data_IF_279899574116
#
_entry.id   IF_279899574116
#
_cell.length_a   1.000
_cell.length_b   1.000
_cell.length_c   1.000
_cell.angle_alpha   90.00
_cell.angle_beta   90.00
_cell.angle_gamma   90.00
#
_symmetry.space_group_name_H-M   'P 1'
#
loop_
_entity.id
_entity.type
_entity.pdbx_description
1 polymer ?
#
# COMPACT_ATOMS: atom_id res chain seq x y z
N UNK A 1 3.25 16.85 -18.14
CA UNK A 1 2.05 16.93 -17.10
C UNK A 1 1.62 15.71 -17.04
N UNK A 2 2.30 14.51 -16.74
CA UNK A 2 1.75 12.91 -16.94
C UNK A 2 1.65 12.90 -15.72
N UNK A 3 1.85 12.94 -14.08
CA UNK A 3 1.42 12.72 -12.61
C UNK A 3 -0.19 12.70 -12.77
N UNK A 4 -0.91 13.41 -13.41
CA UNK A 4 -2.37 13.61 -13.19
C UNK A 4 -2.89 12.52 -13.29
N UNK A 5 -2.48 11.52 -15.07
CA UNK A 5 -3.04 10.71 -15.56
C UNK A 5 -2.60 9.45 -14.79
N UNK A 6 -1.49 9.71 -14.73
CA UNK A 6 -0.68 8.06 -13.34
C UNK A 6 -1.46 7.92 -11.71
N UNK A 7 -1.85 9.13 -11.45
CA UNK A 7 -2.11 8.62 -10.17
C UNK A 7 -4.03 8.65 -10.15
N UNK A 8 -4.75 8.75 -11.73
CA UNK A 8 -5.98 8.47 -11.91
C UNK A 8 -5.73 6.78 -12.01
N UNK A 9 -5.23 6.69 -12.89
CA UNK A 9 -4.72 5.02 -13.32
C UNK A 9 -4.60 4.40 -12.14
N UNK A 10 -3.87 4.77 -10.78
CA UNK A 10 -3.66 3.94 -9.61
C UNK A 10 -4.83 4.42 -8.88
N UNK A 11 -5.41 5.24 -8.89
CA UNK A 11 -6.87 4.75 -8.17
C UNK A 11 -7.72 4.17 -8.87
N UNK A 12 -7.82 3.83 -10.22
CA UNK A 12 -8.53 2.54 -10.99
C UNK A 12 -7.97 1.24 -10.81
N UNK A 13 -6.98 1.14 -10.29
CA UNK A 13 -6.04 0.28 -9.90
C UNK A 13 -6.12 -0.52 -8.52
N UNK A 14 -6.45 0.61 -7.60
CA UNK A 14 -7.05 0.17 -5.82
C UNK A 14 -7.71 -0.29 -5.70
N UNK A 15 -8.15 -1.19 -4.78
CA UNK A 15 -9.70 -1.21 -3.94
C UNK A 15 -10.82 -0.11 -4.31
N UNK A 16 -11.73 -0.77 -4.72
CA UNK A 16 -13.22 0.00 -5.21
C UNK A 16 -13.62 1.73 -3.59
N UNK A 17 -13.37 1.26 -2.66
CA UNK A 17 -14.04 1.23 -1.18
C UNK A 17 -12.13 2.13 -0.52
N UNK A 18 -11.22 2.08 -1.51
CA UNK A 18 -9.93 3.39 -1.05
C UNK A 18 -9.75 4.53 -1.82
N UNK A 19 -10.69 4.52 -3.03
CA UNK A 19 -10.57 5.05 -4.50
C UNK A 19 -11.01 7.04 -3.78
N UNK A 20 -11.76 6.81 -3.05
CA UNK A 20 -12.00 8.02 -2.66
C UNK A 20 -11.27 8.96 -1.14
N UNK A 21 -10.29 7.74 -0.28
CA UNK A 21 -9.18 8.14 0.54
C UNK A 21 -7.89 8.61 -0.48
N UNK A 22 -8.29 8.56 -1.90
CA UNK A 22 -6.83 9.49 -2.57
C UNK A 22 -6.75 10.50 -2.26
N UNK A 23 -6.11 11.48 -2.66
CA UNK A 23 -5.13 12.56 -2.89
C UNK A 23 -6.25 13.52 -4.23
N UNK A 24 -7.44 14.64 -3.73
CA UNK A 24 -7.81 14.66 -4.70
C UNK A 24 -7.54 15.94 -5.39
N UNK A 25 -6.19 15.60 -5.78
CA UNK A 25 -5.17 16.45 -6.99
C UNK A 25 -6.31 17.43 -8.04
N UNK A 26 -7.16 16.57 -8.76
CA UNK A 26 -7.53 17.45 -9.71
C UNK A 26 -8.10 19.02 -9.01
N UNK A 27 -9.27 18.59 -8.01
CA UNK A 27 -9.65 20.00 -7.02
C UNK A 27 -8.80 21.08 -6.81
N UNK A 28 -7.58 20.25 -6.56
CA UNK A 28 -6.12 21.39 -5.46
C UNK A 28 -5.93 22.03 -7.08
N UNK A 29 -5.23 21.17 -7.85
CA UNK A 29 -5.00 22.11 -9.33
C UNK A 29 -5.67 22.70 -9.72
N UNK A 30 -6.91 22.39 -9.55
CA UNK A 30 -8.01 24.02 -10.06
C UNK A 30 -8.10 24.86 -9.53
N UNK A 31 -8.17 24.73 -8.48
CA UNK A 31 -7.62 25.79 -7.29
C UNK A 31 -6.26 26.96 -7.47
N UNK A 32 -5.11 26.10 -7.77
CA UNK A 32 -3.89 26.83 -7.92
C UNK A 32 -4.26 27.54 -9.64
N UNK A 33 -4.87 26.77 -10.21
CA UNK A 33 -5.17 27.51 -11.47
C UNK A 33 -6.19 28.85 -11.87
N UNK A 34 -7.04 29.22 -10.66
CA UNK A 34 -7.70 30.60 -10.38
C UNK A 34 -7.08 31.58 -10.56
N UNK A 35 -7.53 32.84 -10.84
CA UNK A 35 -6.71 34.11 -11.12
C UNK A 35 -5.68 34.80 -9.91
N UNK A 36 -6.84 34.43 -8.53
CA UNK A 36 -6.02 35.17 -7.07
C UNK A 36 -6.67 33.39 -6.35
N UNK A 37 -5.43 32.83 -6.46
CA UNK A 37 -5.60 31.18 -5.47
C UNK A 37 -5.59 31.80 -3.77
N UNK A 38 -6.38 32.00 -3.14
CA UNK A 38 -6.18 32.28 -1.49
C UNK A 38 -5.58 31.30 -0.65
N UNK A 39 -4.83 31.88 -0.58
CA UNK A 39 -3.45 30.56 0.51
C UNK A 39 -4.37 29.87 1.47
N UNK A 40 -5.14 30.49 2.24
CA UNK A 40 -5.56 30.00 3.53
C UNK A 40 -6.52 29.01 2.96
N UNK A 41 -7.21 29.08 1.72
CA UNK A 41 -7.85 28.17 1.09
C UNK A 41 -7.27 27.00 1.05
N UNK A 42 -6.30 26.77 0.09
CA UNK A 42 -5.24 26.10 -0.20
C UNK A 42 -4.69 25.21 0.67
N UNK A 43 -4.26 25.70 1.69
CA UNK A 43 -3.68 25.73 2.87
C UNK A 43 -4.99 24.56 3.78
N UNK A 44 -6.17 24.84 3.92
CA UNK A 44 -7.11 24.59 4.46
C UNK A 44 -7.67 23.18 4.10
N UNK A 45 -7.80 23.08 2.64
CA UNK A 45 -7.72 22.03 1.77
C UNK A 45 -6.83 20.83 1.99
N UNK A 46 -5.35 21.37 2.07
CA UNK A 46 -4.25 20.45 2.44
C UNK A 46 -4.18 19.64 3.94
N UNK A 47 -4.73 20.48 4.55
CA UNK A 47 -4.79 19.84 5.91
C UNK A 47 -5.84 18.65 6.06
N UNK A 48 -7.07 19.19 5.37
CA UNK A 48 -8.51 18.08 5.18
C UNK A 48 -8.14 17.26 4.61
N UNK A 49 -6.91 17.09 3.45
CA UNK A 49 -6.46 15.98 2.88
C UNK A 49 -5.48 15.06 3.33
N UNK A 50 -3.99 15.59 4.71
CA UNK A 50 -3.64 14.71 5.60
C UNK A 50 -4.91 13.96 6.52
N UNK A 51 -5.27 15.05 6.66
CA UNK A 51 -6.29 14.61 8.15
C UNK A 51 -7.02 12.89 7.64
N UNK A 52 -7.74 12.97 6.65
CA UNK A 52 -8.19 12.10 5.64
C UNK A 52 -7.27 10.77 5.71
N UNK A 53 -6.12 11.21 4.92
CA UNK A 53 -5.16 10.41 4.90
C UNK A 53 -4.60 9.09 6.08
N UNK A 54 -4.64 10.23 7.05
CA UNK A 54 -4.12 9.95 8.77
C UNK A 54 -5.37 8.98 8.77
N UNK A 55 -6.69 9.59 8.91
CA UNK A 55 -7.68 8.66 9.56
C UNK A 55 -7.69 7.29 8.88
N UNK A 56 -7.82 7.04 7.35
CA UNK A 56 -7.65 5.98 6.88
C UNK A 56 -6.42 5.30 6.98
N UNK A 57 -5.60 5.52 7.04
CA UNK A 57 -4.07 4.77 7.29
C UNK A 57 -4.11 4.14 8.40
N UNK A 58 -4.65 4.90 9.43
CA UNK A 58 -4.66 3.93 11.25
C UNK A 58 -5.62 3.51 11.09
N UNK A 59 -6.99 3.51 10.65
CA UNK A 59 -8.19 2.51 10.37
C UNK A 59 -7.34 1.18 9.83
N UNK A 60 -6.69 1.61 8.58
CA UNK A 60 -6.13 0.27 7.76
C UNK A 60 -5.22 -0.58 8.44
N UNK A 61 -4.35 0.19 9.53
CA UNK A 61 -3.06 -0.62 10.45
C UNK A 61 -3.89 -1.70 11.26
N UNK A 62 -5.21 -0.65 12.22
CA UNK A 62 -5.61 -1.53 13.15
C UNK A 62 -6.54 -3.38 13.00
N UNK A 63 -6.80 -2.58 11.22
CA UNK A 63 -7.21 -3.53 10.65
C UNK A 63 -6.49 -5.03 10.32
N UNK A 64 -5.58 -4.43 9.43
CA UNK A 64 -4.45 -5.04 9.67
C UNK A 64 -3.27 -6.06 11.14
N UNK A 65 -3.51 -5.42 12.20
CA UNK A 65 -3.07 -6.14 13.41
C UNK A 65 -4.34 -7.10 13.28
N UNK A 66 -5.36 -6.56 13.41
CA UNK A 66 -6.30 -7.43 14.01
C UNK A 66 -6.18 -9.04 12.94
N UNK A 67 -6.28 -9.04 11.60
CA UNK A 67 -6.15 -9.79 11.15
C UNK A 67 -5.07 -10.71 10.68
N UNK A 68 -4.33 -9.87 11.12
CA UNK A 68 -2.61 -10.47 11.34
C UNK A 68 -2.77 -11.64 12.47
N UNK A 69 -3.38 -10.74 13.77
CA UNK A 69 -4.13 -12.18 15.30
C UNK A 69 -4.63 -13.59 14.67
N UNK A 70 -5.58 -13.10 13.74
CA UNK A 70 -6.29 -13.94 13.59
C UNK A 70 -5.70 -15.24 12.46
N UNK A 71 -5.08 -14.72 11.48
CA UNK A 71 -4.21 -15.59 10.57
C UNK A 71 -3.13 -16.11 11.45
N UNK A 72 -2.59 -15.60 12.78
CA UNK A 72 -1.76 -16.50 13.37
C UNK A 72 -2.52 -17.68 14.52
N UNK A 73 -3.19 -17.48 14.56
CA UNK A 73 -4.12 -18.33 15.44
C UNK A 73 -4.79 -19.08 14.74
N UNK A 74 -5.50 -19.52 13.35
CA UNK A 74 -5.74 -20.31 12.80
C UNK A 74 -4.87 -21.11 12.07
N UNK A 75 -3.50 -20.63 11.75
CA UNK A 75 -1.92 -21.60 11.77
C UNK A 75 -1.73 -21.88 12.59
N UNK A 76 -1.95 -21.77 13.89
CA UNK A 76 -1.22 -22.42 15.12
C UNK A 76 -2.49 -23.91 15.34
N UNK A 77 -3.45 -23.13 15.53
CA UNK A 77 -4.76 -24.60 15.56
C UNK A 77 -4.54 -25.70 14.71
N UNK A 78 -4.21 -25.33 13.76
CA UNK A 78 -3.75 -26.55 12.70
C UNK A 78 -2.11 -26.93 12.64
N UNK A 79 -1.44 -26.28 13.14
CA UNK A 79 -0.06 -27.11 13.58
C UNK A 79 -0.91 -28.18 14.99
N UNK A 80 -1.35 -27.97 15.37
CA UNK A 80 -1.80 -28.46 16.62
C UNK A 80 -2.97 -29.68 16.29
N UNK A 81 -3.58 -29.24 15.47
CA UNK A 81 -4.60 -30.64 14.78
C UNK A 81 -4.11 -31.49 14.06
N UNK A 82 -2.60 -31.60 13.65
CA UNK A 82 -1.50 -32.37 12.19
C UNK A 82 -1.48 -33.86 12.88
N UNK A 83 -1.85 -34.04 14.18
CA UNK A 83 -1.62 -35.58 14.76
C UNK A 83 -3.14 -36.60 14.24
N UNK A 84 -4.10 -36.22 14.16
CA UNK A 84 -5.26 -36.69 13.61
C UNK A 84 -5.95 -36.63 12.36
N UNK A 85 -5.48 -37.48 11.57
CA UNK A 85 -5.74 -37.58 9.77
C UNK A 85 -7.57 -37.24 9.70
N UNK A 86 -7.59 -36.11 9.12
CA UNK A 86 -9.03 -35.97 8.07
C UNK A 86 -8.20 -35.23 6.88
N UNK A 87 -7.61 -35.71 5.84
CA UNK A 87 -7.13 -35.59 4.89
C UNK A 87 -7.25 -34.41 3.44
N UNK A 88 -8.74 -34.57 3.54
CA UNK A 88 -9.33 -33.51 2.81
C UNK A 88 -9.57 -32.15 3.53
N UNK A 89 -10.38 -32.01 4.37
CA UNK A 89 -10.95 -31.19 5.10
C UNK A 89 -9.76 -30.55 5.77
N UNK A 90 -8.31 -30.46 6.17
CA UNK A 90 -7.18 -30.88 6.41
C UNK A 90 -6.43 -29.67 5.05
N UNK A 91 -6.73 -29.97 3.95
CA UNK A 91 -6.00 -29.70 3.02
C UNK A 91 -6.73 -28.31 2.66
N UNK A 92 -8.30 -28.59 2.58
CA UNK A 92 -8.89 -27.19 1.98
C UNK A 92 -8.78 -26.39 3.18
N UNK A 93 -8.72 -26.35 4.83
CA UNK A 93 -8.65 -25.39 5.12
C UNK A 93 -6.64 -24.79 5.61
N UNK A 94 -5.65 -25.74 5.04
CA UNK A 94 -4.63 -25.21 4.59
C UNK A 94 -4.85 -24.06 3.29
N UNK A 95 -5.62 -24.53 1.97
CA UNK A 95 -5.54 -23.83 0.85
C UNK A 95 -6.54 -22.53 1.40
N UNK A 96 -7.33 -22.30 1.92
CA UNK A 96 -8.06 -21.12 2.49
C UNK A 96 -7.25 -19.87 3.13
N UNK A 97 -6.08 -21.12 4.53
CA UNK A 97 -5.50 -20.05 4.90
C UNK A 97 -4.08 -18.98 3.84
N UNK A 98 -4.00 -20.02 3.19
CA UNK A 98 -2.53 -19.66 2.26
C UNK A 98 -3.18 -18.48 1.08
N UNK A 99 -4.72 -18.71 0.44
CA UNK A 99 -5.22 -17.74 -0.16
C UNK A 99 -5.16 -16.65 0.89
N UNK A 100 -5.68 -16.52 1.50
CA UNK A 100 -5.99 -15.29 2.76
C UNK A 100 -4.99 -14.74 2.81
N UNK A 101 -3.72 -15.02 3.03
CA UNK A 101 -2.39 -14.68 3.15
C UNK A 101 -1.82 -14.08 2.08
N UNK A 102 -1.92 -14.00 0.66
CA UNK A 102 -2.07 -14.32 -0.17
C UNK A 102 -2.49 -12.72 -0.53
N UNK A 103 -4.01 -12.64 -0.21
CA UNK A 103 -4.68 -11.81 -0.22
C UNK A 103 -4.53 -10.40 0.96
N UNK A 104 -4.07 -10.51 2.19
CA UNK A 104 -3.77 -9.83 2.61
C UNK A 104 -2.41 -9.59 2.78
N UNK A 105 -1.38 -10.03 2.29
CA UNK A 105 -0.24 -9.85 1.81
C UNK A 105 -0.03 -8.43 0.69
N UNK A 106 -1.14 -8.64 -0.62
CA UNK A 106 -1.78 -7.70 -1.25
C UNK A 106 -2.18 -6.60 -1.00
N UNK A 107 -3.18 -6.92 -0.10
CA UNK A 107 -3.46 -5.30 0.71
C UNK A 107 -2.43 -4.26 1.97
N UNK A 108 -1.75 -5.51 2.28
CA UNK A 108 -0.61 -4.16 2.81
C UNK A 108 0.28 -4.08 2.00
N UNK A 109 0.57 -4.17 1.02
CA UNK A 109 1.54 -3.40 -0.53
C UNK A 109 0.53 -2.22 -0.62
N UNK A 110 -0.77 -2.73 -1.13
CA UNK A 110 -1.83 -1.61 -1.70
C UNK A 110 -1.60 -0.58 -0.64
N UNK A 111 -1.63 -0.78 0.43
CA UNK A 111 -1.10 0.33 1.78
C UNK A 111 0.03 1.41 1.79
N UNK A 112 0.98 0.40 1.39
CA UNK A 112 2.10 1.48 1.47
C UNK A 112 2.27 1.91 0.06
N UNK A 113 1.77 1.28 -1.01
CA UNK A 113 1.84 2.01 -2.31
C UNK A 113 0.84 3.78 -2.38
N UNK A 114 -0.72 3.49 -1.40
CA UNK A 114 -1.06 4.49 -1.13
C UNK A 114 -0.68 5.64 -0.73
N UNK A 115 0.31 5.18 0.79
CA UNK A 115 1.40 6.07 1.12
C UNK A 115 2.01 6.72 -0.01
N UNK A 116 3.03 6.22 -0.64
CA UNK A 116 3.90 6.92 -1.37
C UNK A 116 3.48 7.60 -2.58
N UNK A 117 2.19 7.11 -3.08
CA UNK A 117 1.33 8.17 -4.04
C UNK A 117 0.83 9.35 -3.63
N UNK A 118 0.30 9.42 -2.61
CA UNK A 118 -0.46 10.73 -1.84
C UNK A 118 0.66 11.57 -1.11
N UNK A 119 1.60 10.69 -1.21
CA UNK A 119 2.92 12.04 -0.33
C UNK A 119 3.85 12.41 -2.26
N UNK A 120 3.89 11.75 -2.87
CA UNK A 120 4.02 12.10 -4.05
C UNK A 120 3.21 13.60 -5.08
N UNK A 121 2.00 13.04 -4.24
CA UNK A 121 0.71 13.94 -5.16
C UNK A 121 0.98 15.21 -4.31
N UNK A 122 1.59 15.11 -2.85
CA UNK A 122 0.82 16.19 -2.02
C UNK A 122 3.09 17.51 -2.31
N UNK A 123 3.81 16.68 -2.61
CA UNK A 123 5.06 16.75 -3.32
C UNK A 123 4.85 17.28 -4.42
N UNK A 124 3.92 17.30 -5.36
CA UNK A 124 3.47 17.56 -6.52
C UNK A 124 2.84 19.02 -6.83
N UNK A 125 1.60 18.98 -5.79
CA UNK A 125 0.99 20.50 -5.74
C UNK A 125 1.07 21.02 -4.80
N UNK A 126 2.07 21.12 -4.41
CA UNK A 126 2.94 21.92 -3.63
C UNK A 126 3.70 22.77 -4.16
N UNK A 127 4.46 21.98 -4.93
CA UNK A 127 5.60 22.94 -5.61
C UNK A 127 4.52 23.70 -6.84
N UNK A 128 3.52 23.41 -7.58
CA UNK A 128 2.92 23.72 -8.21
C UNK A 128 2.72 24.88 -7.68
N UNK A 129 2.00 25.23 -6.40
CA UNK A 129 1.19 26.48 -5.73
C UNK A 129 2.62 27.44 -5.89
N UNK A 130 3.86 26.78 -4.69
CA UNK A 130 4.66 27.78 -4.82
C UNK A 130 5.35 28.10 -6.04
N UNK A 131 4.94 27.41 -7.37
CA UNK A 131 5.51 28.15 -8.86
C UNK A 131 4.46 29.57 -9.31
N UNK A 132 3.35 28.94 -8.87
CA UNK A 132 2.60 29.92 -9.57
C UNK A 132 2.33 31.05 -8.62
N UNK A 133 2.59 31.13 -7.72
CA UNK A 133 2.51 32.46 -6.52
C UNK A 133 3.56 32.92 -6.14
N UNK A 134 4.88 32.56 -6.41
CA UNK A 134 6.29 32.87 -6.17
C UNK A 134 6.40 32.46 -4.08
N UNK A 135 5.69 31.55 -3.51
CA UNK A 135 5.91 31.79 -2.12
C UNK A 135 6.62 30.40 -1.98
N UNK A 136 6.76 29.53 -0.60
CA UNK A 136 7.94 29.11 0.11
C UNK A 136 6.74 27.65 0.51
N UNK A 137 5.49 27.26 0.67
CA UNK A 137 5.28 26.97 1.64
C UNK A 137 5.45 25.54 1.22
N UNK A 138 6.31 24.69 0.12
CA UNK A 138 6.49 23.52 0.08
C UNK A 138 7.67 22.87 1.49
N UNK A 139 8.08 23.57 1.80
CA UNK A 139 9.31 23.22 3.03
C UNK A 139 8.74 22.92 4.42
N UNK A 140 8.01 24.13 4.68
CA UNK A 140 7.12 23.71 5.78
C UNK A 140 6.38 22.16 6.09
N UNK A 141 5.74 22.58 4.67
CA UNK A 141 4.44 21.30 4.83
C UNK A 141 5.03 19.90 4.68
N UNK A 142 5.85 19.76 3.90
CA UNK A 142 6.89 18.37 3.57
C UNK A 142 7.43 18.19 4.95
N UNK A 143 7.61 18.76 6.13
CA UNK A 143 8.26 19.05 7.26
C UNK A 143 7.29 18.47 8.37
N UNK A 144 6.61 18.85 8.26
CA UNK A 144 4.89 18.55 8.99
C UNK A 144 4.73 16.93 8.34
N UNK A 145 4.42 17.07 6.90
CA UNK A 145 4.69 15.72 6.32
C UNK A 145 5.36 14.29 6.77
N UNK A 146 6.05 14.58 6.80
CA UNK A 146 7.28 13.44 7.54
C UNK A 146 6.81 12.93 8.33
N UNK A 147 5.77 13.61 9.47
CA UNK A 147 5.84 13.11 10.88
C UNK A 147 4.37 12.53 10.82
N UNK A 148 3.55 12.74 9.92
CA UNK A 148 2.25 12.22 10.04
C UNK A 148 2.06 10.42 9.87
N UNK A 149 0.89 10.30 10.13
CA UNK A 149 0.58 8.71 10.40
C UNK A 149 0.98 7.98 9.33
N UNK A 150 0.12 8.88 7.78
CA UNK A 150 0.30 7.79 7.00
C UNK A 150 1.20 7.21 6.15
N UNK A 151 2.68 8.65 6.43
CA UNK A 151 3.99 8.13 6.21
C UNK A 151 4.68 7.70 6.91
N UNK A 152 4.21 7.07 8.04
CA UNK A 152 5.39 6.17 8.62
C UNK A 152 4.37 4.70 8.06
N UNK A 153 5.52 4.45 7.43
CA UNK A 153 4.79 2.62 6.80
C UNK A 153 5.19 1.46 7.55
N UNK A 154 6.24 2.08 9.06
CA UNK A 154 7.21 0.97 9.25
C UNK A 154 6.65 -0.04 9.95
N UNK A 155 5.56 -0.35 10.44
CA UNK A 155 4.48 -1.10 11.21
C UNK A 155 4.47 -2.12 9.72
N UNK A 156 3.51 -1.46 8.86
CA UNK A 156 2.82 -2.33 7.67
C UNK A 156 4.02 -3.11 6.77
N UNK A 157 5.96 -2.36 6.44
CA UNK A 157 6.24 -2.81 5.83
C UNK A 157 7.01 -3.98 7.05
N UNK A 158 7.18 -3.78 8.48
CA UNK A 158 7.11 -5.20 8.82
C UNK A 158 6.36 -6.16 8.86
N UNK A 159 4.84 -5.80 8.94
CA UNK A 159 3.93 -6.99 8.58
C UNK A 159 3.99 -7.95 7.22
N UNK A 160 4.39 -7.30 6.20
CA UNK A 160 4.53 -7.40 4.81
C UNK A 160 5.87 -8.49 4.69
N UNK A 161 6.97 -7.97 5.53
CA UNK A 161 8.00 -8.86 5.40
C UNK A 161 8.42 -10.11 6.01
N UNK A 162 7.56 -10.26 7.23
CA UNK A 162 6.97 -11.33 8.18
C UNK A 162 6.39 -12.15 7.23
N UNK A 163 5.04 -12.09 6.33
CA UNK A 163 4.08 -12.64 5.74
C UNK A 163 4.95 -13.32 4.93
N UNK A 164 5.76 -12.32 3.78
CA UNK A 164 6.87 -12.82 2.74
C UNK A 164 7.85 -14.12 3.36
N UNK A 165 8.13 -13.70 4.27
CA UNK A 165 8.57 -15.16 5.37
C UNK A 165 8.07 -16.00 5.04
N UNK A 166 6.87 -15.60 6.01
CA UNK A 166 6.26 -16.92 6.52
C UNK A 166 5.14 -18.22 4.97
N UNK A 167 5.44 -17.30 4.06
CA UNK A 167 5.07 -17.81 2.61
C UNK A 167 6.13 -18.63 1.70
N UNK A 168 7.41 -18.19 2.18
CA UNK A 168 8.90 -18.82 1.53
C UNK A 168 8.64 -20.31 2.52
N UNK A 169 8.73 -20.08 3.75
CA UNK A 169 8.67 -21.01 4.42
C UNK A 169 6.93 -22.16 4.59
N UNK A 170 5.63 -21.67 4.19
CA UNK A 170 4.59 -22.69 3.91
C UNK A 170 4.53 -23.11 2.39
N UNK A 171 5.37 -22.69 1.07
CA UNK A 171 5.08 -23.03 0.36
C UNK A 171 7.01 -23.11 -0.52
N UNK A 172 6.88 -24.68 -0.42
CA UNK A 172 8.74 -24.67 -0.55
C UNK A 172 8.79 -25.07 -1.75
N UNK A 173 7.67 -24.56 -3.29
CA UNK A 173 6.86 -25.30 -4.51
C UNK A 173 6.35 -24.38 -5.48
N UNK A 174 7.17 -22.69 -5.23
CA UNK A 174 6.83 -22.28 -6.49
C UNK A 174 8.09 -21.75 -6.91
N UNK A 175 9.44 -21.24 -6.41
CA UNK A 175 10.63 -20.67 -6.93
C UNK A 175 11.82 -21.91 -7.10
N UNK A 176 11.44 -23.24 -7.02
CA UNK A 176 12.42 -24.19 -7.84
C UNK A 176 11.69 -23.94 -9.06
N UNK A 177 12.04 -23.48 -9.80
CA UNK A 177 11.75 -23.98 -11.53
C UNK A 177 12.47 -24.90 -11.71
N UNK A 178 12.24 -26.01 -12.51
CA UNK A 178 12.71 -27.31 -12.66
C UNK A 178 14.22 -26.51 -13.37
N UNK A 179 15.26 -26.88 -12.61
CA UNK A 179 16.29 -26.48 -13.45
C UNK A 179 16.95 -27.61 -14.65
N UNK A 180 16.11 -27.41 -15.67
CA UNK A 180 16.63 -28.09 -16.98
C UNK A 180 18.06 -27.78 -17.00
N UNK A 181 19.07 -28.59 -16.42
CA UNK A 181 20.64 -28.24 -16.98
C UNK A 181 20.30 -29.04 -18.50
N UNK A 182 20.32 -27.94 -19.12
CA UNK A 182 20.55 -28.01 -20.37
C UNK A 182 22.40 -28.06 -20.59
N UNK A 183 22.85 -28.99 -21.29
CA UNK A 183 24.29 -29.21 -21.12
C UNK A 183 25.08 -27.45 -22.06
N UNK A 184 24.65 -27.02 -22.33
CA UNK A 184 24.94 -25.76 -23.39
C UNK A 184 25.09 -24.52 -23.00
N UNK A 185 25.03 -24.40 -21.54
CA UNK A 185 25.45 -22.99 -20.41
C UNK A 185 24.94 -21.60 -20.98
N UNK A 186 23.66 -21.20 -21.36
CA UNK A 186 23.51 -20.24 -21.86
C UNK A 186 21.57 -20.37 -21.50
N UNK A 187 21.47 -19.20 -20.50
CA UNK A 187 19.80 -18.84 -19.73
C UNK A 187 19.20 -18.18 -20.48
N UNK A 188 18.32 -18.40 -20.82
CA UNK A 188 17.21 -17.78 -22.06
C UNK A 188 15.99 -17.22 -20.88
N UNK A 189 16.16 -15.80 -20.80
CA UNK A 189 15.03 -15.28 -20.09
C UNK A 189 13.75 -15.17 -21.34
N UNK A 190 12.69 -16.09 -21.26
CA UNK A 190 11.23 -15.74 -21.70
C UNK A 190 10.33 -14.83 -21.01
N UNK A 191 10.06 -13.64 -21.73
CA UNK A 191 9.02 -12.64 -21.61
C UNK A 191 7.60 -12.81 -20.64
#
# INVERSE_FOLDING_TARGET
MKFGKRIKEQIQESLPEWRDKFLRYKELKNLISSPAPAESIFVGLLNAEIEKFNAFFVEQEEDFIIHHKELQYRIQRLVEKCGDNDDVMFREEIGEIRKDIVNFHGEMVLLVNYSNINYTGLTKILKKYDKRTGGALRSPFIQKVLRQPFFKTDLVSRLVREWETTMDAMFPALTREPRTVSDDGYIILSL
#
